data_IF_650224901756
#
_entry.id   IF_650224901756
#
_cell.length_a   1.000
_cell.length_b   1.000
_cell.length_c   1.000
_cell.angle_alpha   90.00
_cell.angle_beta   90.00
_cell.angle_gamma   90.00
#
_symmetry.space_group_name_H-M   'P 1'
#
loop_
_entity.id
_entity.type
_entity.pdbx_description
1 polymer ?
#
# COMPACT_ATOMS: atom_id res chain seq x y z
N UNK A 1 28.66 6.30 -3.02
CA UNK A 1 27.66 5.71 -2.21
C UNK A 1 26.90 4.58 -1.63
N UNK A 2 27.07 3.85 -0.60
CA UNK A 2 27.21 2.36 -0.08
C UNK A 2 25.84 2.21 0.02
N UNK A 3 24.95 1.45 -0.94
CA UNK A 3 23.73 1.04 -0.60
C UNK A 3 23.61 -0.32 0.47
N UNK A 4 23.98 -0.16 2.14
CA UNK A 4 23.64 -0.83 2.64
C UNK A 4 22.16 -2.11 2.81
N UNK A 5 22.10 -2.81 2.44
CA UNK A 5 20.75 -3.54 1.75
C UNK A 5 20.68 -4.65 3.12
N UNK A 6 19.82 -4.80 3.96
CA UNK A 6 20.32 -5.74 5.24
C UNK A 6 18.46 -6.31 4.95
N UNK A 7 18.60 -7.50 5.52
CA UNK A 7 17.43 -8.14 5.50
C UNK A 7 16.24 -7.32 6.74
N UNK A 8 15.23 -7.11 6.32
CA UNK A 8 14.39 -6.58 7.43
C UNK A 8 13.96 -7.32 8.54
N UNK A 9 14.36 -6.63 9.22
CA UNK A 9 14.19 -6.94 10.94
C UNK A 9 12.40 -6.79 11.74
N UNK A 10 12.36 -7.38 12.50
CA UNK A 10 10.86 -7.61 13.02
C UNK A 10 10.29 -6.05 13.86
N UNK A 11 11.53 -5.57 14.14
CA UNK A 11 11.38 -4.08 14.67
C UNK A 11 11.35 -2.81 13.60
N UNK A 12 11.75 -3.55 12.45
CA UNK A 12 11.57 -2.19 10.87
C UNK A 12 10.11 -2.27 11.12
N UNK A 13 9.56 -0.93 11.97
CA UNK A 13 8.12 -0.25 11.59
C UNK A 13 8.35 0.66 10.28
N UNK A 14 6.97 0.48 9.43
CA UNK A 14 7.04 2.00 8.64
C UNK A 14 6.78 1.08 7.21
N UNK A 15 6.55 2.28 6.24
CA UNK A 15 5.81 1.93 4.77
C UNK A 15 4.79 1.64 4.61
N UNK A 16 4.19 1.98 3.81
CA UNK A 16 3.04 2.27 3.05
C UNK A 16 2.17 1.02 2.16
N UNK A 17 1.14 0.40 2.96
CA UNK A 17 0.40 -0.73 1.63
C UNK A 17 0.02 -0.03 0.36
N UNK A 18 0.54 -0.31 -0.76
CA UNK A 18 0.44 0.48 -2.24
C UNK A 18 -1.09 -0.80 -2.29
N UNK A 19 -2.55 0.28 -2.71
CA UNK A 19 -3.42 -0.03 -2.72
C UNK A 19 -3.26 0.08 -4.45
N UNK A 20 -3.95 -0.73 -5.64
CA UNK A 20 -3.59 -1.02 -6.88
C UNK A 20 -5.19 0.57 -7.66
N UNK A 21 -4.86 0.99 -8.67
CA UNK A 21 -6.14 2.29 -8.59
C UNK A 21 -7.14 1.63 -9.37
N UNK A 22 -8.23 1.97 -9.34
CA UNK A 22 -9.39 1.37 -10.20
C UNK A 22 -9.00 1.71 -11.69
N UNK A 23 -8.88 2.96 -12.03
CA UNK A 23 -8.14 3.51 -13.34
C UNK A 23 -7.47 2.85 -13.77
N UNK A 24 -6.16 1.67 -13.40
CA UNK A 24 -5.26 1.55 -14.10
C UNK A 24 -6.01 -0.36 -14.22
N UNK A 25 -6.84 -0.55 -13.39
CA UNK A 25 -7.41 -2.24 -13.07
C UNK A 25 -8.66 -2.05 -13.40
N UNK A 26 -9.91 -1.55 -14.43
CA UNK A 26 -10.91 -1.34 -14.30
C UNK A 26 -12.02 -2.82 -13.67
N UNK A 27 -11.49 -4.06 -14.40
CA UNK A 27 -12.67 -5.04 -13.97
C UNK A 27 -11.89 -5.55 -12.34
N UNK A 28 -10.80 -5.07 -11.88
CA UNK A 28 -10.21 -5.92 -10.72
C UNK A 28 -9.83 -7.33 -10.88
N UNK A 29 -9.60 -7.93 -9.51
CA UNK A 29 -9.79 -9.86 -9.18
C UNK A 29 -10.94 -10.20 -8.44
N UNK A 30 -11.16 -11.24 -8.39
CA UNK A 30 -12.19 -11.87 -7.53
C UNK A 30 -11.56 -11.32 -6.00
N UNK A 31 -12.32 -11.32 -5.15
CA UNK A 31 -12.19 -10.77 -4.13
C UNK A 31 -11.84 -9.28 -3.62
N UNK A 32 -11.66 -8.57 -4.83
CA UNK A 32 -11.35 -7.31 -4.98
C UNK A 32 -12.13 -6.03 -4.30
N UNK A 33 -12.56 -4.95 -3.27
CA UNK A 33 -13.20 -4.61 -2.83
C UNK A 33 -13.06 -3.20 -3.06
N UNK A 34 -13.87 -2.07 -3.64
CA UNK A 34 -13.37 -0.75 -4.08
C UNK A 34 -13.55 0.08 -2.76
N UNK A 35 -12.53 0.52 -2.72
CA UNK A 35 -12.32 1.43 -1.67
C UNK A 35 -11.74 3.12 -1.66
N UNK A 36 -12.08 3.80 -1.29
CA UNK A 36 -11.39 5.22 -1.46
C UNK A 36 -9.98 5.50 -1.02
N UNK A 37 -9.24 5.70 -1.39
CA UNK A 37 -7.51 6.19 -0.92
C UNK A 37 -7.65 7.07 0.26
N UNK A 38 -7.36 7.26 1.07
CA UNK A 38 -7.60 8.04 2.38
C UNK A 38 -6.86 9.23 2.16
N UNK A 39 -6.14 9.49 0.85
CA UNK A 39 -5.05 11.06 1.03
C UNK A 39 -5.38 11.41 -0.27
N UNK A 40 -5.93 10.97 -1.52
CA UNK A 40 -6.45 11.83 -2.47
C UNK A 40 -7.86 11.66 -2.94
N UNK A 41 -8.32 10.23 -2.07
CA UNK A 41 -9.80 10.50 -2.71
C UNK A 41 -10.43 9.24 -3.54
N UNK A 42 -9.46 9.11 -4.42
CA UNK A 42 -9.42 8.07 -5.69
C UNK A 42 -10.00 6.64 -5.39
N UNK A 43 -10.49 6.13 -6.30
CA UNK A 43 -11.16 5.07 -6.17
C UNK A 43 -9.52 3.93 -6.18
N UNK A 44 -9.40 3.14 -5.65
CA UNK A 44 -8.54 2.00 -5.26
C UNK A 44 -9.40 0.67 -4.76
N UNK A 45 -8.46 -0.50 -5.02
CA UNK A 45 -9.24 -1.98 -4.67
C UNK A 45 -8.57 -2.19 -3.56
N UNK A 46 -9.11 -2.49 -2.44
CA UNK A 46 -8.80 -3.18 -1.17
C UNK A 46 -8.76 -5.00 -1.79
N UNK A 47 -7.76 -5.46 -1.26
CA UNK A 47 -7.34 -6.68 -1.61
C UNK A 47 -7.93 -7.23 -0.13
N UNK A 48 -8.49 -8.92 -0.44
CA UNK A 48 -9.24 -9.24 1.12
C UNK A 48 -8.18 -9.51 2.22
N UNK A 49 -6.93 -10.06 1.75
CA UNK A 49 -5.69 -9.72 3.44
C UNK A 49 -5.10 -8.64 3.26
N UNK A 50 -5.90 -7.50 2.95
CA UNK A 50 -5.19 -6.02 3.22
C UNK A 50 -4.96 -5.69 4.71
N UNK A 51 -6.15 -6.25 5.53
CA UNK A 51 -5.69 -5.56 7.12
C UNK A 51 -4.93 -6.17 7.83
N UNK A 52 -5.05 -7.74 7.21
CA UNK A 52 -4.16 -8.75 7.78
C UNK A 52 -2.82 -8.26 7.33
N UNK A 53 -2.39 -8.02 6.50
CA UNK A 53 -0.74 -7.87 5.60
C UNK A 53 -0.40 -6.61 6.64
N UNK A 54 -1.52 -5.48 6.89
CA UNK A 54 -1.12 -3.70 7.15
C UNK A 54 -0.25 -4.17 8.88
N UNK A 55 -1.25 -5.44 9.22
CA UNK A 55 -0.74 -5.21 10.65
C UNK A 55 0.75 -6.45 11.18
N UNK A 56 0.68 -7.63 10.11
CA UNK A 56 1.55 -8.61 9.55
C UNK A 56 2.79 -7.77 9.19
N UNK A 57 2.76 -6.43 8.19
CA UNK A 57 4.46 -5.71 7.82
C UNK A 57 4.43 -4.25 8.59
N UNK A 58 3.25 -4.07 10.31
CA UNK A 58 3.27 -3.21 10.85
C UNK A 58 3.21 -1.87 10.01
N UNK A 59 2.52 -2.17 9.22
CA UNK A 59 2.54 -0.51 7.65
C UNK A 59 1.43 0.22 8.58
N UNK A 60 1.90 1.66 8.36
CA UNK A 60 1.42 2.66 8.92
C UNK A 60 0.08 3.10 8.24
N UNK A 61 -0.41 2.56 7.36
CA UNK A 61 -1.53 2.44 6.54
C UNK A 61 -1.22 1.75 5.06
N UNK A 62 -2.63 2.17 4.12
CA UNK A 62 -2.93 1.62 2.71
C UNK A 62 -2.96 2.75 2.31
N UNK A 63 -2.58 2.79 1.22
CA UNK A 63 -3.17 4.21 0.52
C UNK A 63 -2.52 3.94 -1.15
N UNK A 64 -3.09 4.61 -1.91
CA UNK A 64 -2.75 4.58 -3.46
C UNK A 64 -1.21 4.54 -3.99
N UNK A 65 -0.69 3.83 -4.97
CA UNK A 65 0.19 3.69 -5.37
C UNK A 65 1.14 4.99 -5.54
N UNK A 66 0.49 6.08 -6.35
CA UNK A 66 1.27 7.14 -6.78
C UNK A 66 0.78 8.21 -5.48
N UNK A 67 0.44 7.86 -4.61
CA UNK A 67 0.18 8.45 -2.77
C UNK A 67 1.39 8.02 -2.09
N UNK A 68 1.55 6.70 -2.23
CA UNK A 68 2.97 6.08 -1.72
C UNK A 68 4.05 6.51 -2.18
N UNK A 69 4.22 6.90 -3.34
CA UNK A 69 5.27 7.41 -3.98
C UNK A 69 5.63 8.75 -4.17
N UNK A 70 4.54 9.66 -3.79
CA UNK A 70 4.74 10.80 -3.32
C UNK A 70 5.21 11.06 -1.54
N UNK A 71 4.66 10.36 -1.28
CA UNK A 71 5.24 10.25 0.16
C UNK A 71 6.39 10.24 0.75
N UNK A 72 7.22 9.08 0.19
CA UNK A 72 8.48 8.73 0.24
C UNK A 72 9.26 9.71 -0.90
N UNK A 73 9.23 10.20 -1.66
CA UNK A 73 9.65 11.72 -2.04
C UNK A 73 10.21 12.55 -1.24
N UNK A 74 10.30 12.81 0.32
CA UNK A 74 11.09 13.63 0.92
C UNK A 74 12.04 13.20 1.72
#
# INVERSE_FOLDING_TARGET
>A
MYMNIRPRQKKDKGGWLCMPQCKNIPEGKEGWTKIKCPICGELCWKRPLQDETIHKIKAEGACCTLCAMKMNMK
#
